data_IF_071998305666
#
_entry.id   IF_071998305666
#
_cell.length_a   1.000
_cell.length_b   1.000
_cell.length_c   1.000
_cell.angle_alpha   90.00
_cell.angle_beta   90.00
_cell.angle_gamma   90.00
#
_symmetry.space_group_name_H-M   'P 1'
#
loop_
_entity.id
_entity.type
_entity.pdbx_description
1 polymer ?
#
# COMPACT_ATOMS: atom_id res chain seq x y z
N UNK A 1 -9.01 -11.70 6.30
CA UNK A 1 -8.02 -11.46 7.17
C UNK A 1 -8.54 -10.32 8.22
N UNK A 2 -8.03 -10.71 9.43
CA UNK A 2 -8.39 -9.91 10.89
C UNK A 2 -6.63 -9.22 11.24
N UNK A 3 -6.63 -7.76 11.13
CA UNK A 3 -5.97 -6.80 11.38
C UNK A 3 -5.99 -6.44 13.35
N UNK A 4 -4.43 -6.15 13.21
CA UNK A 4 -4.59 -5.30 14.69
C UNK A 4 -5.23 -4.42 14.84
N UNK A 5 -6.67 -3.88 15.65
CA UNK A 5 -7.34 -2.53 15.78
C UNK A 5 -6.35 -1.30 15.31
N UNK A 6 -5.02 -1.37 16.24
CA UNK A 6 -4.29 -0.56 15.89
C UNK A 6 -3.13 -0.54 15.05
N UNK A 7 -3.15 -1.58 14.21
CA UNK A 7 -2.44 -1.71 12.96
C UNK A 7 -2.74 -0.62 11.79
N UNK A 8 -1.85 -0.18 11.03
CA UNK A 8 -1.94 0.62 10.04
C UNK A 8 -1.54 -0.49 8.67
N UNK A 9 -3.19 -0.48 7.69
CA UNK A 9 -2.85 -1.38 6.98
C UNK A 9 -2.46 -0.65 5.35
N UNK A 10 -1.93 -0.63 4.49
CA UNK A 10 -1.89 -0.33 3.40
C UNK A 10 -2.13 -1.12 2.00
N UNK A 11 -2.62 -0.12 1.08
CA UNK A 11 -2.41 -1.05 0.01
C UNK A 11 -2.09 0.17 -0.89
N UNK A 12 -0.70 -0.72 -1.62
CA UNK A 12 0.07 -0.11 -2.34
C UNK A 12 -0.05 -0.60 -3.76
N UNK A 13 -0.61 0.34 -4.71
CA UNK A 13 -0.95 0.17 -6.00
C UNK A 13 0.02 0.38 -6.83
N UNK A 14 1.53 -0.10 -7.84
CA UNK A 14 2.00 -0.17 -8.37
C UNK A 14 1.64 -0.26 -10.06
N UNK A 15 2.33 0.73 -10.82
CA UNK A 15 2.46 0.04 -12.57
C UNK A 15 3.60 0.26 -13.33
N UNK A 16 4.27 -0.78 -14.02
CA UNK A 16 5.65 -0.29 -14.64
C UNK A 16 4.73 -0.36 -16.27
N UNK A 17 4.60 0.75 -16.90
CA UNK A 17 4.15 0.74 -18.04
C UNK A 17 5.11 0.31 -19.51
N UNK A 18 6.61 0.60 -19.04
CA UNK A 18 7.63 0.82 -19.92
C UNK A 18 7.93 -0.48 -19.79
N UNK A 19 7.97 -1.74 -19.02
CA UNK A 19 7.91 -2.76 -19.06
C UNK A 19 7.29 -4.06 -19.53
N UNK A 20 7.55 -4.67 -20.59
CA UNK A 20 6.76 -5.50 -21.59
C UNK A 20 6.84 -7.03 -21.31
N UNK A 21 7.64 -7.42 -20.58
CA UNK A 21 7.71 -8.93 -19.49
C UNK A 21 7.63 -9.05 -18.18
N UNK A 22 6.83 -9.97 -17.86
CA UNK A 22 6.33 -10.29 -16.61
C UNK A 22 8.02 -10.56 -15.40
N UNK A 23 8.92 -11.31 -16.33
CA UNK A 23 10.46 -11.06 -15.19
C UNK A 23 10.98 -9.99 -15.39
N UNK A 24 10.99 -9.13 -16.05
CA UNK A 24 11.24 -7.81 -15.56
C UNK A 24 10.75 -7.14 -15.02
N UNK A 25 9.45 -7.35 -14.64
CA UNK A 25 8.30 -5.99 -14.11
C UNK A 25 8.69 -6.70 -12.32
N UNK A 26 8.57 -8.26 -12.46
CA UNK A 26 9.41 -8.93 -11.04
C UNK A 26 11.04 -8.67 -10.37
N UNK A 27 11.60 -8.27 -11.54
CA UNK A 27 13.00 -7.88 -11.25
C UNK A 27 12.80 -6.37 -10.57
N UNK A 28 11.73 -5.56 -11.05
CA UNK A 28 11.85 -4.55 -10.62
C UNK A 28 11.36 -3.85 -9.67
N UNK A 29 10.26 -5.11 -8.89
CA UNK A 29 9.86 -4.72 -7.74
C UNK A 29 10.34 -5.30 -6.37
N UNK A 30 11.39 -6.67 -6.83
CA UNK A 30 11.55 -7.81 -6.07
C UNK A 30 12.74 -6.91 -5.28
N UNK A 31 12.82 -6.21 -4.99
CA UNK A 31 13.97 -5.47 -3.91
C UNK A 31 12.81 -4.50 -3.26
N UNK A 32 11.57 -3.93 -3.76
CA UNK A 32 10.59 -3.12 -2.91
C UNK A 32 9.75 -4.40 -1.96
N UNK A 33 9.49 -5.34 -2.55
CA UNK A 33 8.68 -6.32 -2.17
C UNK A 33 9.31 -7.04 -0.97
N UNK A 34 10.53 -7.47 -1.24
CA UNK A 34 11.47 -7.80 -0.16
C UNK A 34 12.15 -6.78 1.20
N UNK A 35 12.03 -5.63 0.68
CA UNK A 35 12.00 -4.87 2.18
C UNK A 35 10.53 -4.50 2.62
N UNK A 36 9.45 -4.21 1.50
CA UNK A 36 8.22 -3.63 2.64
C UNK A 36 7.88 -5.15 3.18
N UNK A 37 8.14 -6.49 3.01
CA UNK A 37 7.40 -7.59 3.41
C UNK A 37 5.92 -7.89 3.46
N UNK A 38 5.09 -7.56 2.11
CA UNK A 38 3.90 -7.05 2.34
C UNK A 38 3.22 -8.92 2.69
N UNK A 39 2.25 -8.99 3.46
CA UNK A 39 1.59 -9.59 3.85
C UNK A 39 0.13 -10.39 2.34
N UNK A 40 0.41 -9.76 1.83
CA UNK A 40 -0.48 -10.56 0.61
C UNK A 40 0.20 -9.48 -0.72
N UNK A 41 0.39 -10.45 -2.03
CA UNK A 41 0.99 -9.40 -3.44
C UNK A 41 0.28 -10.45 -4.57
N UNK A 42 -0.31 -9.22 -5.45
CA UNK A 42 -1.16 -9.75 -6.76
C UNK A 42 0.24 -8.82 -7.47
N UNK A 43 0.55 -9.66 -8.68
CA UNK A 43 0.74 -9.37 -10.23
C UNK A 43 0.31 -9.62 -10.91
N UNK A 44 -0.03 -8.34 -12.11
CA UNK A 44 -0.89 -8.64 -13.33
C UNK A 44 -0.13 -7.98 -14.34
N UNK A 45 -0.30 -8.81 -15.63
CA UNK A 45 -0.42 -7.69 -17.22
C UNK A 45 -1.71 -7.30 -17.04
N UNK A 46 -1.39 -5.61 -17.14
CA UNK A 46 -2.85 -4.67 -17.74
C UNK A 46 -3.29 -5.10 -18.79
N UNK A 47 -4.31 -5.23 -18.42
CA UNK A 47 -5.45 -5.66 -19.72
C UNK A 47 -5.56 -4.58 -20.73
N UNK A 48 -4.83 -5.35 -22.46
CA UNK A 48 -5.14 -4.47 -23.13
C UNK A 48 -6.19 -3.61 -23.62
N UNK A 49 -7.32 -3.61 -23.73
CA UNK A 49 -8.40 -3.12 -23.43
C UNK A 49 -8.93 -2.27 -21.78
N UNK A 50 -8.03 -1.82 -21.11
CA UNK A 50 -7.73 -0.72 -20.12
C UNK A 50 -7.19 0.09 -20.33
N UNK A 51 -6.73 1.37 -19.48
CA UNK A 51 -6.52 2.68 -19.60
C UNK A 51 -5.24 2.59 -19.10
N UNK A 52 -4.49 1.54 -17.97
CA UNK A 52 -3.24 1.48 -17.96
C UNK A 52 -2.48 -0.22 -18.73
N UNK A 53 -1.37 0.56 -18.45
CA UNK A 53 -0.41 -0.65 -19.29
C UNK A 53 0.69 -0.94 -19.00
N UNK A 54 1.54 -2.15 -19.61
CA UNK A 54 2.44 -2.58 -18.64
C UNK A 54 2.00 -3.69 -18.12
N UNK A 55 2.42 -3.50 -16.60
CA UNK A 55 2.61 -4.51 -15.36
C UNK A 55 1.31 -3.62 -14.13
N UNK A 56 0.95 -4.33 -13.34
CA UNK A 56 0.34 -3.47 -12.02
C UNK A 56 0.92 -5.06 -11.17
N UNK A 57 0.88 -3.85 -9.78
CA UNK A 57 0.94 -5.05 -8.59
C UNK A 57 -0.07 -4.36 -7.80
N UNK A 58 -0.45 -4.89 -6.83
CA UNK A 58 -1.16 -4.66 -5.42
C UNK A 58 -0.29 -5.13 -4.52
N UNK A 59 0.37 -4.47 -4.05
CA UNK A 59 0.56 -5.12 -2.60
C UNK A 59 -0.32 -4.69 -0.93
N UNK A 60 -0.16 -5.76 -0.05
CA UNK A 60 -0.88 -5.69 0.99
C UNK A 60 0.38 -5.28 2.13
N UNK A 61 0.50 -4.49 2.23
CA UNK A 61 1.62 -3.94 3.66
C UNK A 61 0.87 -3.66 5.41
N UNK A 62 1.08 -4.58 6.26
CA UNK A 62 0.62 -4.51 7.44
C UNK A 62 2.39 -3.76 7.93
N UNK A 63 1.85 -2.60 8.49
CA UNK A 63 3.19 -1.90 9.28
C UNK A 63 2.69 -2.46 10.82
N UNK A 64 2.89 -3.65 11.95
CA UNK A 64 2.88 -3.32 13.47
C UNK A 64 3.60 -1.82 14.10
N UNK A 65 3.11 -1.50 14.86
CA UNK A 65 3.55 0.05 15.59
C UNK A 65 4.65 -0.91 16.34
N UNK A 66 5.71 -0.53 16.29
CA UNK A 66 7.07 -0.54 16.85
C UNK A 66 7.11 0.03 18.10
N UNK A 67 6.23 -0.89 18.98
CA UNK A 67 6.56 -0.35 20.39
C UNK A 67 7.49 0.18 20.76
N UNK A 68 8.86 0.18 20.42
CA UNK A 68 10.25 0.66 20.48
C UNK A 68 10.49 2.22 21.04
N UNK A 69 9.49 3.36 19.96
CA UNK A 69 9.23 4.72 20.72
C UNK A 69 8.09 4.41 21.81
N UNK A 70 8.61 4.71 23.30
CA UNK A 70 8.07 4.60 24.49
C UNK A 70 7.00 6.00 24.57
N UNK A 71 5.77 5.44 24.86
CA UNK A 71 4.70 6.83 25.53
C UNK A 71 5.19 7.96 24.51
N UNK A 72 4.14 8.08 23.14
CA UNK A 72 3.53 9.74 23.20
C UNK A 72 1.64 8.81 22.64
N UNK A 73 1.09 9.65 23.20
CA UNK A 73 -0.58 9.67 23.18
C UNK A 73 -0.68 10.12 21.94
N UNK A 74 -0.44 10.04 20.85
CA UNK A 74 -0.65 10.71 19.27
C UNK A 74 -2.35 9.89 19.28
N UNK A 75 -2.84 10.60 18.48
CA UNK A 75 -3.94 10.57 18.07
C UNK A 75 -4.36 9.15 17.17
N UNK A 76 -5.16 8.55 16.81
CA UNK A 76 -5.50 7.27 15.51
C UNK A 76 -5.03 7.99 14.54
N UNK A 77 -4.98 9.67 14.27
CA UNK A 77 -4.40 10.65 13.12
C UNK A 77 -3.22 10.09 13.14
N UNK A 78 -2.41 10.53 13.95
CA UNK A 78 -0.70 10.64 14.25
C UNK A 78 -0.19 9.80 13.95
N UNK A 79 -0.58 8.49 14.40
CA UNK A 79 -0.06 7.18 14.11
C UNK A 79 -0.79 7.22 12.67
N UNK A 80 -1.72 7.39 11.70
CA UNK A 80 -1.75 7.31 10.37
C UNK A 80 -0.54 8.10 10.00
N UNK A 81 -0.50 9.40 9.93
CA UNK A 81 0.62 9.88 9.76
C UNK A 81 2.17 9.35 9.87
N UNK A 82 2.41 9.10 11.11
CA UNK A 82 3.13 8.61 10.71
C UNK A 82 3.80 7.80 9.83
N UNK A 83 3.31 6.41 9.89
CA UNK A 83 3.04 5.36 8.73
C UNK A 83 2.82 5.49 7.75
N UNK A 84 2.54 6.11 7.15
CA UNK A 84 1.80 6.61 5.71
C UNK A 84 3.28 7.72 5.48
N UNK A 85 4.17 8.65 6.19
CA UNK A 85 5.08 9.40 6.03
C UNK A 85 6.33 8.53 5.97
N UNK A 86 6.39 6.96 6.38
CA UNK A 86 7.33 5.72 6.46
C UNK A 86 7.40 5.51 5.14
N UNK A 87 6.00 4.60 4.69
CA UNK A 87 5.78 3.96 3.61
C UNK A 87 6.08 5.29 3.09
N UNK A 88 5.43 5.97 2.51
CA UNK A 88 5.90 7.21 1.26
C UNK A 88 7.23 8.05 0.85
N UNK A 89 8.26 7.90 1.85
CA UNK A 89 9.70 7.97 1.98
C UNK A 89 10.56 7.10 1.05
N UNK A 90 9.93 5.57 1.61
CA UNK A 90 10.43 4.47 1.28
C UNK A 90 10.07 4.57 -0.49
N UNK A 91 8.93 4.46 -0.76
CA UNK A 91 8.44 4.93 -2.43
C UNK A 91 8.82 5.99 -2.95
N UNK A 92 9.05 6.59 -2.45
CA UNK A 92 9.78 8.12 -3.44
C UNK A 92 8.85 9.03 -3.57
N UNK A 93 7.43 9.17 -2.73
CA UNK A 93 6.55 9.92 -2.68
C UNK A 93 6.52 10.88 -1.42
N UNK A 94 5.57 12.26 -1.92
CA UNK A 94 5.53 13.20 -0.60
C UNK A 94 4.52 13.02 0.01
N UNK A 95 4.84 12.56 1.06
CA UNK A 95 4.10 12.01 2.65
C UNK A 95 2.62 13.51 2.20
N UNK A 96 2.85 14.65 2.35
CA UNK A 96 2.25 16.00 2.33
C UNK A 96 1.02 15.95 1.57
N UNK A 97 1.01 15.03 0.22
CA UNK A 97 -0.25 14.82 -0.56
C UNK A 97 -1.22 13.57 -0.01
N UNK A 98 -0.94 13.12 0.94
CA UNK A 98 -1.59 12.22 1.58
C UNK A 98 -3.15 12.89 2.25
N UNK A 99 -4.42 12.41 2.11
CA UNK A 99 -5.45 12.99 1.77
C UNK A 99 -6.06 11.97 3.21
N UNK A 100 -6.20 12.48 4.46
CA UNK A 100 -6.98 11.94 5.46
C UNK A 100 -8.55 11.91 5.22
N UNK A 101 -8.88 11.04 5.87
CA UNK A 101 -10.80 10.90 5.88
C UNK A 101 -11.06 11.86 6.62
N UNK A 102 -12.48 11.74 7.00
CA UNK A 102 -13.26 12.59 8.07
C UNK A 102 -13.19 12.00 9.62
N UNK A 103 -12.87 10.76 9.31
CA UNK A 103 -12.89 9.94 10.41
C UNK A 103 -11.41 10.19 11.37
N UNK A 104 -10.19 10.81 10.63
CA UNK A 104 -9.19 10.60 10.58
C UNK A 104 -8.09 9.26 10.53
N UNK A 105 -8.91 7.91 10.68
CA UNK A 105 -8.26 6.71 10.93
C UNK A 105 -8.02 6.27 9.46
N UNK A 106 -8.05 6.94 8.13
CA UNK A 106 -7.51 6.39 6.80
C UNK A 106 -7.40 7.52 6.23
N UNK A 107 -7.14 7.13 4.34
CA UNK A 107 -6.46 8.12 3.40
C UNK A 107 -5.80 7.80 2.89
N UNK A 108 -5.99 8.93 1.44
CA UNK A 108 -5.15 8.26 0.12
C UNK A 108 -4.13 9.20 -0.26
N UNK A 109 -3.28 8.71 -0.94
CA UNK A 109 -1.81 9.37 -1.37
C UNK A 109 -2.23 8.63 -2.77
N UNK A 110 -2.83 9.64 -3.56
CA UNK A 110 -2.66 9.96 -5.22
C UNK A 110 -1.86 9.97 -5.84
N UNK A 111 -0.95 9.76 -6.95
CA UNK A 111 0.11 10.46 -7.45
C UNK A 111 -0.62 10.95 -8.89
N UNK A 112 -1.28 11.87 -8.74
CA UNK A 112 -1.67 12.71 -10.07
C UNK A 112 -0.46 12.33 -11.04
N UNK A 113 -0.88 12.18 -11.94
CA UNK A 113 0.07 11.70 -13.27
C UNK A 113 1.31 12.05 -13.59
N UNK A 114 2.33 11.34 -13.40
CA UNK A 114 3.92 11.72 -14.11
C UNK A 114 4.40 12.64 -14.93
N UNK A 115 2.99 12.80 -15.75
CA UNK A 115 2.97 13.38 -16.98
C UNK A 115 3.05 14.82 -16.67
N UNK A 116 3.07 15.75 -16.18
CA UNK A 116 3.42 16.59 -15.46
C UNK A 116 4.73 17.39 -14.84
N UNK A 117 5.42 16.06 -15.09
CA UNK A 117 7.03 16.29 -15.04
C UNK A 117 7.38 15.94 -16.72
N UNK A 118 7.59 17.21 -17.36
CA UNK A 118 8.41 17.09 -18.47
C UNK A 118 9.67 17.32 -18.48
N UNK A 119 10.03 16.43 -17.79
CA UNK A 119 11.81 16.21 -17.61
C UNK A 119 11.52 14.66 -18.46
N UNK A 120 12.45 15.09 -19.66
CA UNK A 120 12.62 13.67 -21.06
C UNK A 120 13.93 13.22 -20.70
N UNK A 121 14.60 13.10 -20.18
CA UNK A 121 15.82 12.60 -19.57
C UNK A 121 15.05 10.62 -19.16
N UNK A 122 16.10 10.50 -19.79
CA UNK A 122 16.10 8.59 -20.01
C UNK A 122 16.36 8.12 -18.72
N UNK A 123 15.28 8.36 -17.85
CA UNK A 123 15.07 8.33 -16.23
C UNK A 123 14.00 8.51 -15.42
N UNK A 124 12.87 8.84 -16.31
CA UNK A 124 11.59 9.81 -16.05
C UNK A 124 11.28 9.30 -14.63
N UNK A 125 10.86 10.54 -14.35
CA UNK A 125 9.75 10.93 -13.13
C UNK A 125 9.19 10.40 -12.28
N UNK A 126 8.79 8.89 -13.05
CA UNK A 126 8.06 7.90 -12.08
C UNK A 126 8.82 6.77 -11.03
N UNK A 127 7.90 7.35 -9.74
CA UNK A 127 8.39 7.05 -8.71
C UNK A 127 9.33 5.61 -8.79
N UNK A 128 10.04 5.13 -8.20
CA UNK A 128 11.38 4.15 -8.43
C UNK A 128 10.74 2.83 -8.68
N UNK A 129 9.22 2.50 -8.43
CA UNK A 129 8.60 1.13 -8.61
C UNK A 129 7.05 1.35 -9.05
N UNK A 130 7.36 2.19 -9.38
CA UNK A 130 5.62 2.70 -10.53
C UNK A 130 4.66 2.81 -9.37
N UNK A 131 4.79 3.36 -7.77
CA UNK A 131 3.73 3.29 -7.03
C UNK A 131 3.21 4.51 -7.49
N UNK A 132 1.66 4.35 -7.65
CA UNK A 132 0.48 5.53 -7.91
C UNK A 132 -0.21 5.62 -7.16
N UNK A 133 -0.67 4.98 -6.46
CA UNK A 133 -1.46 5.02 -5.13
C UNK A 133 -1.48 4.35 -4.11
N UNK A 134 -1.82 5.10 -2.34
CA UNK A 134 -1.44 4.38 -1.69
C UNK A 134 -2.98 4.34 -1.03
N UNK A 135 -3.43 3.38 -0.21
CA UNK A 135 -4.46 3.21 0.13
C UNK A 135 -4.21 3.30 1.98
N UNK A 136 -4.75 3.52 3.00
CA UNK A 136 -3.95 3.56 4.29
C UNK A 136 -5.35 3.69 5.12
N UNK A 137 -5.22 1.88 5.65
CA UNK A 137 -6.54 2.62 6.84
C UNK A 137 -6.01 1.86 8.10
N UNK A 138 -6.81 2.11 9.48
CA UNK A 138 -6.08 1.92 10.83
C UNK A 138 -7.24 0.53 11.24
N UNK A 139 -6.49 -0.38 11.54
CA UNK A 139 -7.19 -1.58 11.72
C UNK A 139 -7.95 -2.46 11.14
N UNK A 140 -7.97 -2.30 9.53
CA UNK A 140 -8.66 -3.24 8.44
C UNK A 140 -7.83 -2.80 7.43
N UNK A 141 -8.55 -3.83 6.38
CA UNK A 141 -7.75 -3.68 4.76
C UNK A 141 -8.60 -1.74 4.38
N UNK A 142 -8.01 -1.25 3.59
CA UNK A 142 -9.11 -0.44 2.78
C UNK A 142 -9.75 -0.30 1.37
N UNK A 143 -9.72 -1.82 1.49
CA UNK A 143 -10.26 -2.26 0.10
C UNK A 143 -11.11 -3.18 0.83
N UNK A 144 -11.16 -3.59 1.93
CA UNK A 144 -12.50 -4.86 2.25
C UNK A 144 -12.52 -4.23 3.76
N UNK A 145 -12.82 -2.75 4.54
CA UNK A 145 -12.87 -2.33 5.23
C UNK A 145 -13.74 -3.28 6.53
N UNK A 146 -14.89 -3.93 5.84
CA UNK A 146 -15.76 -4.20 6.80
C UNK A 146 -15.42 -6.16 7.55
N UNK A 147 -14.20 -6.50 6.43
CA UNK A 147 -13.72 -7.67 6.76
C UNK A 147 -14.49 -8.41 5.86
N UNK A 148 -13.88 -9.78 5.08
CA UNK A 148 -15.02 -10.94 4.71
C UNK A 148 -15.29 -11.51 5.31
N UNK A 149 -16.78 -11.57 6.35
CA UNK A 149 -17.45 -12.78 6.76
C UNK A 149 -17.09 -14.24 6.42
N UNK A 150 -15.95 -14.57 6.62
CA UNK A 150 -15.60 -15.97 6.27
C UNK A 150 -16.52 -16.16 8.15
N UNK A 151 -17.25 -16.68 8.34
CA UNK A 151 -18.22 -18.04 9.43
C UNK A 151 -16.82 -18.31 9.99
N UNK A 152 -16.48 -18.14 11.01
CA UNK A 152 -16.39 -18.79 12.28
C UNK A 152 -17.49 -19.38 12.84
N UNK A 153 -18.22 -20.34 12.51
CA UNK A 153 -19.07 -21.36 13.43
C UNK A 153 -18.16 -21.84 14.49
N UNK A 154 -18.56 -20.74 15.47
CA UNK A 154 -17.79 -21.59 16.70
C UNK A 154 -18.12 -22.69 17.29
N UNK A 155 -17.63 -23.81 16.74
CA UNK A 155 -17.33 -25.60 17.23
C UNK A 155 -16.20 -25.54 17.96
N UNK A 156 -16.05 -24.51 18.73
CA UNK A 156 -15.05 -25.01 20.39
C UNK A 156 -16.16 -26.63 20.51
N UNK A 157 -16.40 -27.81 20.02
CA UNK A 157 -16.58 -28.56 20.73
C UNK A 157 -15.44 -29.34 21.96
N UNK A 158 -15.53 -29.11 23.00
CA UNK A 158 -14.88 -29.49 24.05
C UNK A 158 -14.79 -30.94 23.95
N UNK A 159 -13.70 -31.83 23.64
CA UNK A 159 -13.49 -32.81 23.82
C UNK A 159 -12.73 -32.97 25.00
N UNK A 160 -13.76 -33.70 25.87
CA UNK A 160 -13.37 -34.33 27.08
C UNK A 160 -13.69 -35.44 26.85
#
# INVERSE_FOLDING_TARGET
MRFSPDAVVFRVQLNLERVHTAEAALRAWLPLVSELRPVAVKFEEADPSGVRRGFLADLLVVLPLTQDRAADSGTVRDRLLASVGVLAHRLGLDPTAFEVDEDGAGGVLNVKDPTDTEDTTEGGSGTAHGAYLVLALTGADPLNPEGGEMDHEDTGEDLL
#
